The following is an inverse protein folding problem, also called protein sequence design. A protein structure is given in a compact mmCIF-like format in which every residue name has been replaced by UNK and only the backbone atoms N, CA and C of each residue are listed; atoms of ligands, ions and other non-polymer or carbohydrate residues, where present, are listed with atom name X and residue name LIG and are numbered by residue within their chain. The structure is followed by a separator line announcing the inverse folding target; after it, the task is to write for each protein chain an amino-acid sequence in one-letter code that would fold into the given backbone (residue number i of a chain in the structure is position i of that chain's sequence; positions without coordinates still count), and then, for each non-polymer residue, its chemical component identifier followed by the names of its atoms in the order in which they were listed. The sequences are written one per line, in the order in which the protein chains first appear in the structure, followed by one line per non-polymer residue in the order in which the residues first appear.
data_IF_780349092018
#
_entry.id   IF_780349092018
#
_cell.length_a   1.000
_cell.length_b   1.000
_cell.length_c   1.000
_cell.angle_alpha   90.00
_cell.angle_beta   90.00
_cell.angle_gamma   90.00
#
_symmetry.space_group_name_H-M   'P 1'
#
loop_
_entity.id
_entity.type
_entity.pdbx_description
1 polymer ?
#
# COMPACT_ATOMS: atom_id res chain seq x y z
N UNK A 1 -30.93 -26.85 -21.26
CA UNK A 1 -30.94 -26.11 -20.35
C UNK A 1 -31.36 -26.58 -18.84
N UNK A 2 -30.67 -27.04 -17.84
CA UNK A 2 -31.31 -27.95 -17.26
C UNK A 2 -31.14 -26.35 -15.75
N UNK A 3 -32.93 -26.93 -14.64
CA UNK A 3 -33.34 -26.20 -13.95
C UNK A 3 -31.99 -25.76 -12.58
N UNK A 4 -30.93 -26.32 -12.92
CA UNK A 4 -29.36 -25.69 -11.73
C UNK A 4 -29.39 -24.59 -12.23
N UNK A 5 -29.28 -24.14 -13.73
CA UNK A 5 -28.66 -22.63 -13.94
C UNK A 5 -29.33 -21.44 -13.80
N UNK A 6 -31.37 -21.67 -13.63
CA UNK A 6 -32.10 -20.57 -13.02
C UNK A 6 -32.00 -20.30 -11.57
N UNK A 7 -31.48 -21.30 -10.97
CA UNK A 7 -31.33 -21.18 -9.45
C UNK A 7 -29.87 -20.11 -8.97
N UNK A 8 -29.12 -20.80 -9.50
CA UNK A 8 -27.58 -19.57 -9.78
C UNK A 8 -28.11 -18.77 -9.87
N UNK A 9 -28.86 -18.01 -11.16
CA UNK A 9 -28.92 -16.76 -11.53
C UNK A 9 -30.04 -15.79 -10.70
N UNK A 10 -30.93 -16.59 -9.81
CA UNK A 10 -31.71 -16.14 -9.14
C UNK A 10 -31.44 -15.72 -7.29
N UNK A 11 -29.84 -16.41 -7.25
CA UNK A 11 -29.25 -16.51 -5.98
C UNK A 11 -28.33 -15.29 -6.32
N UNK A 12 -27.63 -15.17 -7.40
CA UNK A 12 -26.85 -14.06 -7.25
C UNK A 12 -27.72 -12.34 -7.83
N UNK A 13 -29.09 -12.97 -8.80
CA UNK A 13 -30.01 -11.70 -8.16
C UNK A 13 -30.24 -11.55 -6.72
N UNK A 14 -30.26 -11.68 -5.92
CA UNK A 14 -30.72 -11.78 -4.58
C UNK A 14 -29.65 -11.06 -3.71
N UNK A 15 -28.14 -11.38 -4.41
CA UNK A 15 -26.82 -10.55 -3.69
C UNK A 15 -26.28 -9.60 -4.37
N UNK A 16 -27.54 -9.15 -5.45
CA UNK A 16 -26.86 -7.17 -5.97
C UNK A 16 -28.12 -6.44 -4.97
N UNK A 17 -27.47 -5.55 -5.22
CA UNK A 17 -28.43 -4.32 -4.36
C UNK A 17 -29.44 -3.91 -5.09
N UNK A 18 -29.99 -3.38 -4.48
CA UNK A 18 -31.60 -2.67 -5.37
C UNK A 18 -30.54 -1.82 -6.19
N UNK A 19 -31.77 -1.37 -7.28
CA UNK A 19 -31.59 -0.39 -8.16
C UNK A 19 -30.76 1.32 -7.74
N UNK A 20 -31.76 1.68 -6.29
CA UNK A 20 -31.90 2.59 -5.53
C UNK A 20 -30.58 2.85 -4.76
N UNK A 21 -29.35 1.68 -4.24
CA UNK A 21 -28.57 1.45 -3.75
C UNK A 21 -27.62 1.52 -5.09
N UNK A 22 -27.57 1.31 -5.84
CA UNK A 22 -26.77 0.84 -7.09
C UNK A 22 -26.82 2.41 -7.92
N UNK A 23 -27.80 2.70 -8.05
CA UNK A 23 -27.64 4.49 -8.06
C UNK A 23 -26.91 5.27 -7.47
N UNK A 24 -26.87 5.15 -5.94
CA UNK A 24 -26.73 6.27 -5.22
C UNK A 24 -24.88 5.63 -5.00
N UNK A 25 -24.89 4.32 -5.23
CA UNK A 25 -23.23 4.11 -5.33
C UNK A 25 -22.66 4.23 -6.09
N UNK A 26 -23.09 4.83 -7.63
CA UNK A 26 -22.31 5.17 -8.73
C UNK A 26 -21.95 6.19 -8.36
N UNK A 27 -22.69 7.25 -7.77
CA UNK A 27 -22.74 8.54 -7.88
C UNK A 27 -21.76 8.76 -6.84
N UNK A 28 -22.22 8.43 -5.58
CA UNK A 28 -20.96 8.33 -4.59
C UNK A 28 -19.50 7.84 -4.68
N UNK A 29 -19.48 6.69 -5.81
CA UNK A 29 -18.13 6.40 -5.78
C UNK A 29 -17.69 7.21 -7.05
N UNK A 30 -17.98 7.43 -8.39
CA UNK A 30 -17.73 8.55 -9.38
C UNK A 30 -17.55 9.71 -8.56
N UNK A 31 -18.19 10.30 -7.22
CA UNK A 31 -17.76 11.25 -7.17
C UNK A 31 -16.22 11.84 -5.97
N UNK A 32 -15.91 10.44 -5.52
CA UNK A 32 -15.08 9.79 -4.56
C UNK A 32 -13.43 10.04 -5.60
N UNK A 33 -13.64 9.55 -6.52
CA UNK A 33 -12.95 9.06 -7.68
C UNK A 33 -12.58 10.55 -8.10
N UNK A 34 -13.50 11.20 -8.45
CA UNK A 34 -13.25 11.91 -8.85
C UNK A 34 -12.92 13.65 -8.00
N UNK A 35 -13.62 13.48 -7.23
CA UNK A 35 -12.42 14.29 -5.57
C UNK A 35 -11.49 14.26 -5.37
N UNK A 36 -10.83 13.25 -5.40
CA UNK A 36 -9.84 12.49 -4.89
C UNK A 36 -8.72 12.65 -5.80
N UNK A 37 -8.62 12.48 -7.25
CA UNK A 37 -8.20 12.78 -8.50
C UNK A 37 -7.98 14.51 -8.92
N UNK A 38 -8.68 14.86 -8.72
CA UNK A 38 -8.60 16.53 -8.62
C UNK A 38 -8.17 16.77 -7.53
N UNK A 39 -8.02 16.59 -6.44
CA UNK A 39 -7.32 17.10 -5.41
C UNK A 39 -5.62 17.04 -5.32
N UNK A 40 -5.38 15.93 -5.54
CA UNK A 40 -4.36 14.81 -6.23
C UNK A 40 -3.76 15.98 -7.02
N UNK A 41 -4.18 16.25 -8.37
CA UNK A 41 -4.21 17.13 -9.30
C UNK A 41 -3.84 18.74 -8.67
N UNK A 42 -4.54 19.02 -8.19
CA UNK A 42 -3.83 20.18 -7.50
C UNK A 42 -2.94 20.48 -6.48
N UNK A 43 -2.73 19.41 -5.73
CA UNK A 43 -1.17 19.73 -5.09
C UNK A 43 -0.14 19.04 -5.47
N UNK A 44 -0.22 18.41 -6.64
CA UNK A 44 1.47 17.49 -7.05
C UNK A 44 1.28 18.19 -8.47
N UNK A 45 -0.14 18.52 -9.32
CA UNK A 45 0.41 19.03 -10.75
C UNK A 45 1.30 20.12 -10.21
N UNK A 46 1.44 20.97 -9.79
CA UNK A 46 2.37 22.26 -9.36
C UNK A 46 3.62 21.86 -9.21
N UNK A 47 3.67 20.19 -8.94
CA UNK A 47 5.55 19.86 -9.06
C UNK A 47 5.84 19.67 -10.41
N UNK A 48 4.66 19.51 -11.23
CA UNK A 48 5.13 19.07 -12.78
C UNK A 48 5.77 20.48 -13.25
N UNK A 49 4.92 21.53 -12.75
CA UNK A 49 5.05 22.85 -13.89
C UNK A 49 6.54 23.33 -13.06
N UNK A 50 7.25 22.76 -12.16
CA UNK A 50 8.49 23.63 -11.46
C UNK A 50 8.87 22.67 -10.73
N UNK A 51 9.72 21.52 -10.95
CA UNK A 51 10.33 20.35 -10.58
C UNK A 51 11.56 20.91 -10.06
N UNK A 52 11.12 21.22 -8.73
CA UNK A 52 12.81 21.49 -8.03
C UNK A 52 13.62 20.01 -7.56
N UNK A 53 13.17 18.94 -8.02
CA UNK A 53 13.39 17.45 -7.90
C UNK A 53 13.24 16.38 -9.04
N UNK A 54 14.01 15.28 -9.53
CA UNK A 54 13.37 14.17 -10.48
C UNK A 54 11.90 14.18 -10.35
N UNK A 55 10.75 13.86 -11.16
CA UNK A 55 9.54 13.47 -11.20
C UNK A 55 9.67 11.61 -10.97
N UNK A 56 10.84 11.36 -12.16
CA UNK A 56 10.38 9.96 -11.75
C UNK A 56 11.77 9.16 -11.91
N UNK A 57 12.78 8.72 -10.69
CA UNK A 57 13.76 8.09 -10.22
C UNK A 57 13.47 6.41 -10.49
N UNK A 58 14.55 6.50 -11.25
CA UNK A 58 14.74 4.88 -11.91
C UNK A 58 16.31 4.35 -11.41
N UNK A 59 16.36 3.24 -10.49
CA UNK A 59 17.63 2.76 -10.30
C UNK A 59 17.71 1.29 -10.20
N UNK A 60 18.39 0.52 -10.71
CA UNK A 60 18.51 -1.17 -11.06
C UNK A 60 20.14 -1.38 -10.98
N UNK A 61 20.23 -2.26 -10.40
CA UNK A 61 21.50 -2.92 -10.43
C UNK A 61 22.07 -4.73 -10.15
N UNK A 62 21.80 -5.17 -10.93
CA UNK A 62 22.73 -6.69 -11.15
C UNK A 62 24.03 -6.54 -10.51
N UNK A 63 24.75 -7.50 -10.62
CA UNK A 63 25.78 -8.31 -10.58
C UNK A 63 26.74 -7.72 -11.65
N UNK A 64 26.16 -7.54 -13.09
CA UNK A 64 27.44 -7.42 -14.13
C UNK A 64 27.25 -5.80 -15.09
N UNK A 65 26.03 -5.32 -13.97
CA UNK A 65 24.97 -4.32 -14.60
C UNK A 65 24.36 -3.42 -14.35
N UNK A 66 24.41 -2.34 -14.13
CA UNK A 66 23.31 -1.45 -13.66
C UNK A 66 22.55 -0.61 -14.72
N UNK A 67 21.32 0.61 -14.38
CA UNK A 67 20.43 0.94 -14.87
C UNK A 67 19.89 2.33 -14.48
N UNK A 68 20.14 3.12 -14.96
CA UNK A 68 19.56 4.53 -14.43
C UNK A 68 18.45 4.97 -15.39
N UNK A 69 17.40 5.95 -14.80
CA UNK A 69 16.57 6.78 -15.99
C UNK A 69 16.09 7.69 -14.84
N UNK A 70 16.58 8.87 -15.07
CA UNK A 70 16.04 10.00 -14.54
C UNK A 70 15.44 11.11 -15.39
N UNK A 71 13.96 10.91 -14.82
CA UNK A 71 12.72 11.89 -15.54
C UNK A 71 12.68 13.47 -14.39
N UNK A 72 13.69 13.96 -14.87
CA UNK A 72 13.60 15.42 -14.17
C UNK A 72 13.85 16.74 -14.32
N UNK A 73 13.84 17.93 -13.99
CA UNK A 73 14.04 19.45 -14.39
C UNK A 73 14.39 20.08 -15.72
N UNK A 74 15.43 19.24 -15.90
CA UNK A 74 16.42 19.24 -17.48
C UNK A 74 15.93 18.82 -18.94
N UNK A 75 15.43 17.25 -18.16
CA UNK A 75 14.31 16.21 -19.09
C UNK A 75 13.14 17.17 -19.63
N UNK A 76 12.34 16.08 -20.57
CA UNK A 76 10.93 15.98 -21.29
C UNK A 76 9.98 15.45 -20.11
N UNK A 77 9.58 16.30 -19.50
CA UNK A 77 8.38 15.82 -18.48
C UNK A 77 7.00 15.18 -18.96
N UNK A 78 6.75 14.54 -17.90
CA UNK A 78 4.93 14.24 -18.10
C UNK A 78 4.53 15.07 -18.06
N UNK A 79 2.69 15.27 -18.71
CA UNK A 79 2.20 16.52 -18.68
C UNK A 79 1.48 16.57 -16.82
N UNK A 80 1.14 17.41 -16.50
CA UNK A 80 0.59 16.87 -14.95
C UNK A 80 -0.22 16.16 -14.53
N UNK A 81 -1.42 16.56 -15.60
CA UNK A 81 -2.34 15.30 -15.60
C UNK A 81 -1.75 14.17 -15.63
N UNK A 82 -1.21 13.53 -16.09
CA UNK A 82 -0.58 12.59 -16.15
C UNK A 82 0.39 11.84 -15.04
N UNK A 83 1.07 12.57 -14.09
CA UNK A 83 1.57 12.77 -13.10
C UNK A 83 0.90 12.36 -11.72
N UNK A 84 -0.25 13.22 -11.95
CA UNK A 84 -1.33 13.19 -10.99
C UNK A 84 -2.13 12.27 -10.90
N UNK A 85 -2.33 11.54 -11.93
CA UNK A 85 -3.23 10.27 -12.20
C UNK A 85 -2.07 8.87 -11.58
N UNK A 86 -1.32 9.24 -12.22
CA UNK A 86 0.04 8.25 -11.23
C UNK A 86 -0.45 7.99 -9.95
N UNK A 87 0.05 9.23 -9.16
CA UNK A 87 0.57 9.44 -8.20
C UNK A 87 -1.08 8.96 -7.22
N UNK A 88 -2.28 9.53 -7.76
CA UNK A 88 -3.32 8.85 -7.35
C UNK A 88 -3.51 7.60 -7.36
N UNK A 89 -3.36 6.87 -8.20
CA UNK A 89 -3.42 5.07 -8.74
C UNK A 89 -2.59 4.68 -7.46
N UNK A 90 -1.10 5.27 -7.35
CA UNK A 90 -0.24 4.51 -6.90
C UNK A 90 -0.83 4.70 -4.95
N UNK A 91 -1.52 5.82 -4.82
CA UNK A 91 -1.88 5.82 -3.00
C UNK A 91 -3.22 5.00 -2.77
N UNK A 92 -3.64 4.10 -3.79
CA UNK A 92 -4.44 2.55 -4.01
C UNK A 92 -3.42 1.64 -3.63
N UNK A 93 -2.50 1.87 -3.80
CA UNK A 93 -1.74 0.38 -4.29
C UNK A 93 -1.66 -0.17 -5.23
N UNK A 94 -1.93 0.93 -6.51
CA UNK A 94 -1.75 0.26 -7.95
C UNK A 94 -0.58 0.43 -8.80
N UNK A 95 0.43 -0.64 -8.84
CA UNK A 95 1.69 -0.61 -9.32
C UNK A 95 1.79 -0.24 -10.65
N UNK A 96 2.78 0.44 -10.89
CA UNK A 96 3.14 0.93 -12.34
C UNK A 96 3.58 -0.47 -12.93
N UNK A 97 2.72 -0.72 -14.54
CA UNK A 97 3.21 -2.10 -15.21
C UNK A 97 4.26 -1.22 -15.86
N UNK A 98 4.80 -2.08 -16.20
CA UNK A 98 6.16 -2.15 -17.27
C UNK A 98 6.42 -3.14 -18.35
N UNK A 99 6.41 -3.13 -19.05
CA UNK A 99 6.70 -3.65 -20.61
C UNK A 99 8.05 -3.57 -20.69
N UNK A 100 8.84 -3.72 -20.03
CA UNK A 100 10.55 -3.36 -20.37
C UNK A 100 10.72 -4.74 -21.42
N UNK A 101 11.12 -4.70 -22.98
CA UNK A 101 11.20 -5.39 -23.71
C UNK A 101 12.74 -6.12 -23.77
N UNK A 102 12.79 -6.72 -22.56
CA UNK A 102 14.36 -7.49 -21.95
C UNK A 102 14.16 -8.72 -22.41
N UNK A 103 14.88 -9.27 -23.24
CA UNK A 103 14.38 -11.05 -23.20
C UNK A 103 15.35 -11.67 -22.34
N UNK A 104 15.90 -11.23 -21.18
CA UNK A 104 16.95 -11.44 -20.30
C UNK A 104 16.79 -11.83 -18.78
N UNK A 105 15.60 -10.94 -17.82
CA UNK A 105 15.40 -10.50 -16.58
C UNK A 105 13.93 -11.04 -16.31
N UNK A 106 14.34 -11.88 -14.94
CA UNK A 106 13.10 -11.71 -14.20
C UNK A 106 12.24 -10.58 -13.85
N UNK A 107 11.23 -10.34 -13.92
CA UNK A 107 10.31 -9.42 -13.14
C UNK A 107 10.70 -9.04 -11.98
N UNK A 108 11.37 -8.13 -11.59
CA UNK A 108 11.98 -7.50 -9.92
C UNK A 108 11.16 -6.49 -10.34
N UNK A 109 10.38 -6.32 -8.98
CA UNK A 109 9.59 -5.59 -8.72
C UNK A 109 9.87 -3.85 -8.26
N UNK A 110 9.89 -3.34 -9.46
CA UNK A 110 10.38 -2.01 -9.59
C UNK A 110 9.52 -0.17 -9.42
N UNK A 111 10.03 0.18 -8.17
CA UNK A 111 9.22 1.12 -7.83
C UNK A 111 9.45 2.72 -8.43
N UNK A 112 8.94 2.66 -9.81
CA UNK A 112 8.53 4.42 -9.96
C UNK A 112 7.16 4.49 -9.70
N UNK A 113 7.22 4.63 -8.11
CA UNK A 113 6.39 5.26 -7.67
C UNK A 113 6.97 7.12 -7.58
N UNK A 114 5.85 8.19 -7.99
CA UNK A 114 6.19 9.77 -7.91
C UNK A 114 5.97 9.91 -6.05
N UNK A 115 7.11 10.62 -5.68
CA UNK A 115 7.09 10.53 -4.31
C UNK A 115 5.81 10.77 -3.48
N UNK A 116 5.40 10.29 -2.84
CA UNK A 116 4.18 10.11 -1.93
C UNK A 116 4.47 11.88 -1.37
N UNK A 117 3.18 12.13 -0.95
CA UNK A 117 2.65 13.24 0.13
C UNK A 117 2.26 12.08 0.92
N UNK A 118 2.26 12.10 2.54
CA UNK A 118 2.01 11.17 3.48
C UNK A 118 0.69 12.03 3.47
N UNK A 119 -0.11 12.50 3.71
CA UNK A 119 -1.22 13.48 3.79
C UNK A 119 -2.12 13.26 2.65
N UNK A 120 -1.81 13.15 1.64
CA UNK A 120 -2.91 12.44 0.26
C UNK A 120 -3.25 11.14 0.46
N UNK A 121 -2.55 9.91 1.05
CA UNK A 121 -2.45 8.62 1.32
C UNK A 121 -4.30 8.25 2.11
N UNK A 122 -4.45 9.86 2.95
CA UNK A 122 -5.86 9.13 3.36
C UNK A 122 -7.30 9.57 2.24
N UNK A 123 -6.65 10.69 1.48
CA UNK A 123 -7.98 11.18 0.67
C UNK A 123 -8.69 10.15 0.27
N UNK A 124 -8.50 9.24 -0.65
CA UNK A 124 -9.18 8.52 -1.19
C UNK A 124 -9.98 7.23 -0.14
N UNK A 125 -9.39 6.96 1.31
CA UNK A 125 -10.24 6.11 2.22
C UNK A 125 -11.08 6.99 2.55
N UNK A 126 -10.89 8.10 3.17
CA UNK A 126 -12.22 9.35 3.96
C UNK A 126 -12.73 9.59 2.91
N UNK A 127 -12.61 9.27 1.29
CA UNK A 127 -13.96 10.02 0.79
C UNK A 127 -14.63 8.75 0.43
N UNK A 128 -13.89 7.26 0.21
CA UNK A 128 -14.26 6.14 0.07
C UNK A 128 -15.44 5.93 1.43
N UNK A 129 -15.02 5.85 2.45
CA UNK A 129 -15.40 5.66 3.87
C UNK A 129 -16.86 6.73 3.67
N UNK A 130 -16.92 7.92 3.33
CA UNK A 130 -17.85 9.01 3.47
C UNK A 130 -18.99 8.93 2.00
N UNK A 131 -18.24 7.75 1.13
CA UNK A 131 -19.29 7.69 0.12
C UNK A 131 -20.19 6.19 0.48
N UNK A 132 -19.14 5.34 1.12
CA UNK A 132 -20.17 4.65 1.68
C UNK A 132 -21.26 4.70 2.82
N UNK A 133 -20.80 5.67 3.37
CA UNK A 133 -21.70 6.15 4.66
C UNK A 133 -22.65 6.85 3.97
N UNK A 134 -22.40 7.69 3.18
CA UNK A 134 -23.68 8.27 2.59
C UNK A 134 -25.06 7.52 1.95
N UNK A 135 -24.02 6.29 1.30
CA UNK A 135 -25.12 5.00 0.58
C UNK A 135 -25.92 4.50 1.59
N UNK A 136 -25.12 3.78 2.63
CA UNK A 136 -26.14 3.31 3.23
C UNK A 136 -27.19 4.17 4.47
N UNK A 137 -26.38 5.53 4.38
CA UNK A 137 -27.68 6.49 5.29
C UNK A 137 -28.84 6.78 4.49
N UNK A 138 -28.65 6.89 3.07
CA UNK A 138 -29.43 7.51 2.15
C UNK A 138 -30.52 6.25 2.05
N UNK A 139 -30.16 4.87 2.24
CA UNK A 139 -30.87 3.45 1.71
C UNK A 139 -31.57 2.93 3.12
N UNK A 140 -30.90 3.47 4.32
CA UNK A 140 -31.35 2.98 5.49
C UNK A 140 -30.35 1.75 5.41
N UNK A 141 -30.17 0.83 6.58
CA UNK A 141 -30.13 -0.47 7.21
C UNK A 141 -30.64 -1.13 8.16
N UNK A 142 -31.07 -2.39 8.17
CA UNK A 142 -31.63 -3.27 9.19
C UNK A 142 -31.02 -3.51 10.08
N UNK A 143 -29.12 -3.74 9.44
CA UNK A 143 -28.09 -4.65 10.18
C UNK A 143 -27.17 -3.91 9.45
N UNK A 144 -26.32 -4.34 10.38
CA UNK A 144 -24.77 -3.81 10.18
C UNK A 144 -24.11 -4.65 8.98
N UNK A 145 -24.01 -5.62 8.31
CA UNK A 145 -24.13 -6.29 7.43
C UNK A 145 -24.63 -5.85 5.82
N UNK A 146 -25.82 -5.67 6.37
CA UNK A 146 -26.33 -5.02 5.24
C UNK A 146 -26.15 -3.85 4.91
N UNK A 147 -25.36 -3.04 6.30
CA UNK A 147 -25.57 -1.71 6.07
C UNK A 147 -23.45 -1.60 5.23
N UNK A 148 -22.90 -2.71 5.34
CA UNK A 148 -21.61 -2.51 4.86
C UNK A 148 -21.73 -2.97 3.35
N UNK A 149 -23.03 -4.25 2.96
CA UNK A 149 -22.62 -4.05 1.56
C UNK A 149 -23.59 -3.04 1.21
N UNK A 150 -24.05 -2.37 1.63
CA UNK A 150 -24.89 -1.00 0.77
C UNK A 150 -23.79 -0.30 0.93
N UNK A 151 -22.80 0.43 1.90
CA UNK A 151 -21.61 1.32 1.66
C UNK A 151 -20.69 0.81 0.22
N UNK A 152 -20.57 -0.52 0.20
CA UNK A 152 -19.66 -1.12 -0.84
C UNK A 152 -20.13 -0.97 -2.33
N UNK A 153 -21.15 -0.35 -2.42
CA UNK A 153 -22.10 -0.03 -3.29
C UNK A 153 -21.27 1.04 -4.22
N UNK A 154 -20.30 2.13 -3.83
CA UNK A 154 -19.54 3.10 -4.30
C UNK A 154 -18.89 2.42 -5.40
N UNK A 155 -18.15 0.84 -5.37
CA UNK A 155 -17.51 0.55 -5.85
C UNK A 155 -17.96 0.23 -7.72
N UNK A 156 -19.55 0.54 -7.70
CA UNK A 156 -19.87 0.29 -8.89
C UNK A 156 -19.80 1.51 -9.64
N UNK A 157 -19.46 2.84 -9.34
CA UNK A 157 -18.86 4.33 -9.91
C UNK A 157 -17.78 4.31 -9.83
N UNK A 158 -16.18 3.49 -8.95
CA UNK A 158 -15.10 3.79 -9.17
C UNK A 158 -14.67 3.28 -10.03
N UNK A 159 -14.29 2.29 -10.49
CA UNK A 159 -14.05 1.42 -11.12
C UNK A 159 -13.65 2.36 -12.90
N UNK A 160 -14.88 2.36 -13.57
CA UNK A 160 -14.29 3.19 -14.69
C UNK A 160 -13.61 4.16 -14.77
N UNK A 161 -13.84 5.48 -14.07
CA UNK A 161 -12.79 6.43 -13.74
C UNK A 161 -11.45 5.71 -13.62
N UNK A 162 -11.13 4.67 -12.78
CA UNK A 162 -10.18 4.34 -12.40
C UNK A 162 -9.24 3.77 -13.63
N UNK A 163 -9.78 2.78 -14.49
CA UNK A 163 -9.32 2.59 -15.88
C UNK A 163 -9.53 3.78 -16.94
N UNK A 164 -10.42 4.55 -17.07
CA UNK A 164 -10.09 6.27 -17.83
C UNK A 164 -8.69 6.58 -17.32
N UNK A 165 -8.41 6.79 -16.36
CA UNK A 165 -7.28 7.32 -15.56
C UNK A 165 -6.01 6.44 -15.56
N UNK A 166 -5.95 5.30 -15.73
CA UNK A 166 -4.61 4.15 -15.80
C UNK A 166 -4.43 4.11 -17.68
N UNK A 167 -5.26 4.26 -18.54
CA UNK A 167 -5.16 3.81 -19.96
C UNK A 167 -5.06 6.20 -20.26
N UNK A 168 -5.53 7.36 -20.03
CA UNK A 168 -5.35 8.61 -20.00
C UNK A 168 -3.76 8.86 -19.76
N UNK A 169 -3.11 8.11 -18.41
CA UNK A 169 -2.28 8.89 -17.78
C UNK A 169 -0.83 8.28 -18.23
N UNK A 170 -0.86 7.36 -20.24
CA UNK A 170 -0.33 7.01 -20.40
C UNK A 170 1.04 7.87 -20.80
N UNK A 171 2.34 8.01 -20.32
CA UNK A 171 3.30 8.84 -21.43
C UNK A 171 4.32 7.53 -21.92
N UNK A 172 3.93 7.98 -23.68
CA UNK A 172 5.00 7.89 -24.38
C UNK A 172 6.07 8.68 -24.15
N UNK A 173 7.52 8.02 -23.55
CA UNK A 173 8.76 8.58 -23.56
C UNK A 173 9.32 8.96 -24.60
N UNK A 174 9.82 10.50 -24.57
CA UNK A 174 10.62 10.82 -26.09
C UNK A 174 11.49 9.89 -26.09
N UNK A 175 12.59 9.83 -27.30
CA UNK A 175 13.30 8.91 -27.31
C UNK A 175 15.08 9.26 -26.33
N UNK A 176 15.27 11.03 -25.73
CA UNK A 176 16.05 11.78 -25.20
C UNK A 176 15.88 10.94 -23.60
N UNK A 177 14.58 10.10 -23.55
CA UNK A 177 14.36 9.68 -22.15
C UNK A 177 14.70 8.44 -22.41
N UNK A 178 16.23 8.05 -21.93
CA UNK A 178 16.50 6.46 -22.21
C UNK A 178 16.54 5.85 -20.49
N UNK A 179 17.08 4.40 -20.54
CA UNK A 179 17.60 4.28 -19.60
C UNK A 179 18.69 4.21 -20.18
N UNK A 180 19.45 4.23 -19.22
CA UNK A 180 21.50 3.95 -19.70
C UNK A 180 22.12 3.16 -18.75
N UNK A 181 21.97 2.30 -19.35
CA UNK A 181 22.60 0.71 -18.98
C UNK A 181 24.43 1.19 -18.99
N UNK A 182 24.89 0.69 -17.66
CA UNK A 182 26.27 0.55 -17.39
C UNK A 182 26.59 -1.06 -16.99
N UNK A 183 27.71 -1.60 -17.59
CA UNK A 183 27.80 -3.33 -17.07
C UNK A 183 28.80 -3.39 -17.93
N UNK A 184 29.66 -4.58 -17.49
CA UNK A 184 30.50 -5.59 -18.54
C UNK A 184 29.90 -5.98 -19.40
N UNK A 185 28.93 -6.38 -20.05
CA UNK A 185 28.27 -6.38 -20.98
C UNK A 185 27.69 -5.88 -22.00
N UNK A 186 27.12 -4.93 -21.38
CA UNK A 186 26.40 -3.66 -22.18
C UNK A 186 26.21 -2.71 -21.74
N UNK A 187 26.49 -1.84 -22.57
CA UNK A 187 26.43 -0.23 -22.47
C UNK A 187 25.54 0.78 -23.26
N UNK A 188 25.06 1.78 -22.88
CA UNK A 188 24.51 2.52 -23.25
C UNK A 188 23.06 3.21 -23.47
N UNK A 189 22.16 3.69 -24.11
CA UNK A 189 21.08 4.30 -23.89
C UNK A 189 20.67 3.21 -24.06
N UNK A 190 19.25 3.28 -23.75
CA UNK A 190 17.92 2.36 -24.14
C UNK A 190 16.72 2.97 -23.91
N UNK A 191 16.16 2.97 -24.82
CA UNK A 191 14.74 4.50 -24.97
C UNK A 191 13.64 3.82 -24.19
N UNK A 192 13.26 4.69 -23.11
CA UNK A 192 12.03 3.84 -22.55
C UNK A 192 10.89 4.01 -23.38
N UNK A 193 9.68 2.64 -23.55
CA UNK A 193 8.61 3.03 -24.15
C UNK A 193 7.78 3.64 -23.43
N UNK A 194 6.46 3.41 -23.23
CA UNK A 194 5.50 3.74 -22.36
C UNK A 194 5.32 3.86 -21.03
N UNK A 195 5.42 4.41 -20.15
CA UNK A 195 5.29 4.67 -18.61
C UNK A 195 3.88 5.12 -18.49
N UNK A 196 3.74 3.94 -17.62
CA UNK A 196 2.12 4.24 -17.13
C UNK A 196 1.36 3.35 -16.13
N UNK A 197 0.19 3.36 -15.36
CA UNK A 197 0.02 2.02 -14.41
C UNK A 197 -0.75 1.64 -15.13
N UNK A 198 -0.98 -0.02 -15.31
CA UNK A 198 -1.76 -1.22 -15.29
C UNK A 198 -2.88 -0.80 -15.27
N UNK A 199 -3.65 -1.02 -16.50
CA UNK A 199 -5.21 -0.88 -16.21
C UNK A 199 -5.88 -2.04 -15.22
N UNK A 200 -5.59 -3.03 -15.56
CA UNK A 200 -5.98 -4.16 -14.92
C UNK A 200 -5.47 -4.72 -13.57
N UNK A 201 -4.14 -4.17 -13.32
CA UNK A 201 -4.14 -4.00 -11.33
C UNK A 201 -4.71 -2.75 -11.03
N UNK A 202 -4.65 -1.76 -11.57
CA UNK A 202 -5.42 -0.76 -10.78
C UNK A 202 -7.15 -0.86 -10.72
N UNK A 203 -7.91 -1.27 -12.17
CA UNK A 203 -9.08 -2.26 -11.75
C UNK A 203 -9.50 -2.60 -10.56
N UNK A 204 -8.47 -3.40 -10.84
CA UNK A 204 -8.56 -4.47 -9.32
C UNK A 204 -8.58 -4.31 -8.13
N UNK A 205 -7.29 -3.14 -7.66
CA UNK A 205 -6.71 -2.49 -6.33
C UNK A 205 -7.43 -1.60 -6.02
N UNK A 206 -7.39 -0.53 -7.14
CA UNK A 206 -7.99 0.92 -6.72
C UNK A 206 -9.45 1.17 -7.33
N UNK A 207 -10.14 0.44 -8.13
CA UNK A 207 -11.00 0.17 -8.67
C UNK A 207 -11.93 -0.53 -8.08
N UNK A 208 -11.88 -1.72 -7.13
CA UNK A 208 -12.85 -2.55 -6.52
C UNK A 208 -12.47 -2.97 -5.23
N UNK A 209 -10.87 -3.15 -5.15
CA UNK A 209 -10.33 -3.95 -3.55
C UNK A 209 -10.76 -2.97 -2.72
N UNK A 210 -10.17 -2.13 -2.67
CA UNK A 210 -10.09 -0.44 -1.88
C UNK A 210 -11.65 0.08 -2.02
N UNK A 211 -12.37 0.36 -2.42
CA UNK A 211 -13.73 1.08 -2.80
C UNK A 211 -14.49 0.09 -1.97
N UNK A 212 -14.14 -0.91 -2.55
CA UNK A 212 -15.23 -2.34 -1.57
C UNK A 212 -14.81 -2.14 0.17
N UNK A 213 -13.50 -2.61 0.45
CA UNK A 213 -12.94 -2.68 1.58
C UNK A 213 -13.45 -1.02 2.68
N UNK A 214 -13.59 0.29 2.39
CA UNK A 214 -13.24 1.73 2.63
C UNK A 214 -14.99 2.04 2.82
N UNK A 215 -15.55 1.37 1.32
CA UNK A 215 -17.08 2.15 1.77
C UNK A 215 -17.58 1.13 2.28
N UNK A 216 -17.55 -0.30 2.39
CA UNK A 216 -18.06 -0.92 3.48
C UNK A 216 -17.91 -0.33 4.78
N UNK A 217 -17.08 -0.24 5.33
CA UNK A 217 -16.59 0.54 6.79
C UNK A 217 -17.44 1.84 6.65
N UNK A 218 -17.55 2.75 5.89
CA UNK A 218 -18.36 3.72 5.61
C UNK A 218 -19.86 3.29 5.88
N UNK A 219 -20.31 2.52 5.53
CA UNK A 219 -21.48 1.88 5.56
C UNK A 219 -21.92 1.24 6.74
N UNK A 220 -21.18 0.59 7.73
CA UNK A 220 -21.04 0.19 8.69
C UNK A 220 -21.03 1.31 9.83
N UNK A 221 -20.52 2.56 9.78
CA UNK A 221 -20.33 3.13 10.58
C UNK A 221 -21.48 4.19 10.42
N UNK A 222 -22.07 4.41 9.62
CA UNK A 222 -23.66 5.17 9.25
C UNK A 222 -24.87 4.03 9.97
N UNK A 223 -24.17 2.79 10.00
CA UNK A 223 -25.35 1.88 10.55
C UNK A 223 -25.47 2.22 12.11
N UNK A 224 -24.25 2.22 12.77
CA UNK A 224 -23.58 2.34 14.19
C UNK A 224 -24.42 4.23 14.61
N UNK A 225 -23.85 4.85 13.72
CA UNK A 225 -24.64 5.76 13.98
C UNK A 225 -26.21 6.36 13.78
N UNK A 226 -26.79 5.82 12.99
CA UNK A 226 -28.25 5.72 12.86
C UNK A 226 -28.65 4.89 14.21
N UNK A 227 -28.19 3.90 15.00
CA UNK A 227 -28.22 3.23 15.60
C UNK A 227 -28.16 3.74 17.14
N UNK A 228 -27.26 4.80 17.01
CA UNK A 228 -26.55 4.94 18.41
C UNK A 228 -25.80 4.36 19.22
N UNK A 229 -25.37 3.36 18.73
CA UNK A 229 -25.08 2.16 19.40
C UNK A 229 -23.58 1.80 18.98
N UNK A 230 -22.17 2.69 19.37
CA UNK A 230 -20.95 2.39 19.36
C UNK A 230 -20.26 0.86 20.06
N UNK A 231 -19.80 0.27 19.41
CA UNK A 231 -19.04 -1.01 20.02
C UNK A 231 -17.84 -0.48 21.06
N UNK A 232 -18.04 0.49 21.36
CA UNK A 232 -17.36 0.66 22.74
C UNK A 232 -16.14 0.47 23.11
N UNK A 233 -16.85 -1.10 23.50
CA UNK A 233 -15.98 -2.04 24.46
C UNK A 233 -15.34 -2.99 23.61
N UNK A 234 -16.31 -3.20 22.44
CA UNK A 234 -14.94 -4.04 21.51
C UNK A 234 -13.82 -3.06 20.78
N UNK A 235 -14.01 -1.85 20.59
CA UNK A 235 -13.33 -0.84 19.79
C UNK A 235 -12.20 -0.73 21.08
N UNK A 236 -12.02 -0.76 22.09
CA UNK A 236 -11.64 -0.77 23.28
C UNK A 236 -10.60 -1.63 22.97
N UNK A 237 -11.20 -3.12 23.28
CA UNK A 237 -10.54 -4.11 23.43
C UNK A 237 -9.56 -3.73 22.15
N UNK A 238 -9.57 -4.15 21.57
CA UNK A 238 -9.41 -4.00 19.71
C UNK A 238 -8.13 -3.00 19.55
N UNK A 239 -8.16 -1.16 19.93
CA UNK A 239 -7.33 -1.21 19.95
C UNK A 239 -6.23 -0.90 21.16
N UNK A 240 -6.26 -1.99 22.64
CA UNK A 240 -5.31 -2.14 23.41
C UNK A 240 -4.85 -3.31 22.82
N UNK A 241 -5.57 -4.42 22.24
CA UNK A 241 -5.23 -5.53 22.04
C UNK A 241 -3.90 -5.54 20.25
N UNK A 242 -4.39 -4.46 19.89
CA UNK A 242 -3.71 -4.09 18.65
C UNK A 242 -2.31 -3.27 18.74
N UNK A 243 -2.73 -2.54 19.79
CA UNK A 243 -1.52 -1.99 19.85
C UNK A 243 -0.07 -2.62 21.13
N UNK A 244 -0.65 -3.46 21.94
CA UNK A 244 -0.01 -4.32 22.33
C UNK A 244 0.81 -5.49 21.29
N UNK A 245 0.31 -5.81 20.20
CA UNK A 245 0.43 -6.74 19.48
C UNK A 245 1.61 -6.53 18.56
N UNK A 246 1.50 -4.91 18.34
CA UNK A 246 2.44 -4.36 17.94
C UNK A 246 3.65 -3.87 18.02
N UNK A 247 3.81 -3.49 19.26
CA UNK A 247 4.78 -3.22 19.97
C UNK A 247 5.33 -4.47 20.14
N UNK A 248 4.90 -5.76 20.66
CA UNK A 248 5.78 -7.27 20.94
C UNK A 248 5.61 -7.32 19.37
N UNK A 249 5.34 -7.67 18.28
CA UNK A 249 6.06 -8.25 17.31
C UNK A 249 6.95 -6.97 16.82
N UNK A 250 7.10 -5.60 16.74
CA UNK A 250 7.81 -4.60 16.35
C UNK A 250 9.59 -4.99 17.62
N UNK A 251 8.33 -4.54 18.81
CA UNK A 251 9.90 -4.68 19.92
C UNK A 251 10.80 -6.34 19.43
N UNK A 252 10.14 -7.33 19.39
CA UNK A 252 10.55 -8.69 18.66
C UNK A 252 11.66 -8.89 17.66
N UNK A 253 11.36 -7.53 17.14
CA UNK A 253 12.32 -7.69 15.36
C UNK A 253 13.41 -6.44 15.79
N UNK A 254 13.27 -5.64 16.54
CA UNK A 254 14.06 -4.89 16.90
C UNK A 254 14.85 -5.53 17.21
N UNK A 255 14.64 -5.79 19.06
CA UNK A 255 15.56 -6.56 19.67
C UNK A 255 16.43 -7.96 18.98
N UNK A 256 16.37 -8.35 17.94
CA UNK A 256 16.75 -9.52 16.99
C UNK A 256 17.69 -9.00 16.03
N UNK A 257 17.53 -7.50 15.85
CA UNK A 257 18.33 -6.53 14.97
C UNK A 257 19.49 -6.20 15.82
N UNK A 258 18.79 -5.82 16.87
CA UNK A 258 20.11 -5.47 18.14
C UNK A 258 21.33 -6.60 17.87
N UNK A 259 20.27 -7.54 18.51
CA UNK A 259 21.50 -8.83 18.24
C UNK A 259 22.26 -9.53 17.46
N UNK A 260 21.77 -8.92 16.04
CA UNK A 260 22.89 -9.17 15.19
C UNK A 260 23.48 -7.94 14.30
N UNK A 261 23.32 -6.78 15.02
CA UNK A 261 24.40 -5.64 14.79
C UNK A 261 25.81 -5.71 15.33
N UNK A 262 25.42 -5.93 16.68
CA UNK A 262 26.35 -5.97 17.54
C UNK A 262 27.73 -7.58 16.84
N UNK A 263 27.57 -8.12 15.99
CA UNK A 263 28.06 -9.71 15.67
C UNK A 263 28.78 -8.97 13.84
N UNK A 264 27.77 -8.25 13.28
CA UNK A 264 28.24 -8.25 11.94
C UNK A 264 28.23 -7.19 10.76
N UNK A 265 29.11 -6.92 10.16
CA UNK A 265 29.22 -5.67 9.14
C UNK A 265 28.48 -5.57 7.83
N UNK A 266 27.41 -7.13 8.22
CA UNK A 266 26.48 -6.96 6.86
C UNK A 266 25.45 -6.17 6.85
N UNK A 267 25.39 -5.23 8.37
CA UNK A 267 24.37 -4.48 8.99
C UNK A 267 24.00 -2.61 7.88
N UNK A 268 25.45 -2.36 7.21
CA UNK A 268 25.66 -1.69 6.85
C UNK A 268 24.97 -1.02 5.46
N UNK A 269 23.72 -0.43 5.31
CA UNK A 269 23.56 0.36 3.94
C UNK A 269 24.32 0.71 3.24
N UNK A 270 24.60 0.46 1.62
CA UNK A 270 25.05 1.09 0.58
C UNK A 270 24.34 1.62 -0.33
N UNK A 271 24.90 3.01 -0.34
CA UNK A 271 24.27 3.99 -1.98
C UNK A 271 25.64 3.68 -2.65
N UNK A 272 25.35 3.22 -3.74
CA UNK A 272 26.07 2.88 -4.85
C UNK A 272 26.26 4.20 -6.04
N UNK A 273 27.00 4.57 -6.18
CA UNK A 273 27.07 5.46 -7.34
C UNK A 273 28.24 5.08 -8.22
N UNK A 274 27.82 4.90 -9.59
CA UNK A 274 29.11 4.46 -10.66
C UNK A 274 29.43 5.89 -11.09
N UNK A 275 30.73 5.97 -11.66
CA UNK A 275 31.22 7.24 -12.22
C UNK A 275 32.30 6.39 -13.09
N UNK A 276 32.34 7.46 -14.06
CA UNK A 276 33.37 7.11 -15.16
C UNK A 276 34.60 6.55 -14.74
N UNK A 277 35.39 7.08 -13.06
CA UNK A 277 36.04 5.77 -12.52
C UNK A 277 35.93 4.64 -11.84
N UNK A 278 35.08 4.07 -11.70
CA UNK A 278 34.56 2.98 -11.06
C UNK A 278 33.09 3.18 -10.14
N UNK A 279 33.06 2.23 -9.64
CA UNK A 279 31.83 2.16 -8.45
C UNK A 279 32.16 2.83 -6.98
N UNK A 280 31.47 3.99 -6.49
CA UNK A 280 31.70 4.55 -5.40
C UNK A 280 30.27 4.22 -4.46
N UNK A 281 30.91 3.51 -3.27
CA UNK A 281 30.08 2.61 -2.31
C UNK A 281 30.01 3.67 -1.43
N UNK A 282 28.89 4.99 -0.79
CA UNK A 282 28.62 5.86 0.42
C UNK A 282 28.50 4.34 1.19
N UNK A 283 28.90 3.99 1.97
CA UNK A 283 28.05 3.05 3.77
C UNK A 283 27.74 4.11 4.91
N UNK A 284 26.38 4.02 5.19
CA UNK A 284 25.71 4.67 6.11
C UNK A 284 24.96 3.27 6.96
N UNK A 285 25.01 3.67 8.34
CA UNK A 285 24.65 3.12 9.30
C UNK A 285 23.35 3.64 9.71
N UNK A 286 22.12 2.84 9.28
CA UNK A 286 20.98 3.40 9.71
C UNK A 286 20.59 3.08 11.36
N UNK A 287 21.40 2.43 12.05
CA UNK A 287 21.44 1.97 13.33
C UNK A 287 20.48 0.75 13.08
N UNK A 288 20.54 -0.18 14.30
CA UNK A 288 20.01 -1.43 14.55
C UNK A 288 18.62 -1.25 14.45
N UNK A 289 18.30 0.12 15.43
CA UNK A 289 16.51 0.18 15.80
C UNK A 289 15.56 0.59 14.28
N UNK A 290 16.50 1.87 13.67
CA UNK A 290 15.93 1.53 11.81
C UNK A 290 15.91 0.86 11.00
N UNK A 291 17.07 0.10 10.78
CA UNK A 291 17.18 -1.90 9.95
C UNK A 291 16.11 -2.54 10.48
N UNK A 292 16.15 -3.02 12.28
CA UNK A 292 14.86 -3.71 12.94
C UNK A 292 13.45 -2.84 12.22
N UNK A 293 13.03 -1.86 12.45
CA UNK A 293 11.84 -1.39 12.02
C UNK A 293 11.38 -1.57 10.49
N UNK A 294 12.76 -0.84 9.85
CA UNK A 294 11.94 -1.52 8.04
C UNK A 294 12.22 -2.93 7.71
N UNK A 295 12.64 -4.15 8.44
CA UNK A 295 12.73 -5.27 8.33
C UNK A 295 10.89 -5.58 9.24
N UNK A 296 10.22 -4.92 10.73
CA UNK A 296 9.31 -5.34 10.43
C UNK A 296 7.88 -5.03 9.64
N UNK A 297 7.90 -3.59 8.62
CA UNK A 297 7.37 -3.41 7.92
C UNK A 297 7.19 -4.11 6.48
N UNK A 298 8.72 -4.58 6.30
CA UNK A 298 8.76 -5.56 5.26
C UNK A 298 8.21 -7.12 5.31
N UNK A 299 8.29 -7.19 6.32
CA UNK A 299 7.30 -8.54 6.72
C UNK A 299 6.24 -8.68 6.69
N UNK A 300 5.36 -7.63 6.83
CA UNK A 300 4.09 -7.18 6.45
C UNK A 300 4.23 -7.09 4.81
N UNK A 301 5.05 -7.06 3.80
CA UNK A 301 4.98 -6.87 2.46
C UNK A 301 5.09 -4.76 3.06
N UNK A 302 5.75 -4.71 3.41
CA UNK A 302 5.99 -2.76 3.10
C UNK A 302 7.47 -2.91 2.76
N UNK A 303 7.21 -1.68 1.55
CA UNK A 303 8.73 -1.50 1.31
C UNK A 303 9.79 -0.55 1.44
N UNK A 304 10.71 -0.48 1.28
CA UNK A 304 11.65 0.68 1.93
C UNK A 304 11.77 1.64 0.83
N UNK A 305 11.49 2.70 0.68
CA UNK A 305 11.77 3.47 -0.26
C UNK A 305 12.95 4.68 -0.24
N UNK A 306 13.16 4.99 -1.14
CA UNK A 306 14.67 5.57 -1.20
C UNK A 306 13.79 6.98 -1.91
N UNK A 307 14.44 8.90 -1.51
CA UNK A 307 14.52 9.58 -2.65
C UNK A 307 15.37 10.64 -2.10
N UNK A 308 15.75 11.26 -3.56
CA UNK A 308 16.49 12.64 -3.25
C UNK A 308 16.30 13.71 -2.57
N UNK A 309 16.59 14.10 -1.97
CA UNK A 309 16.38 15.43 -0.92
C UNK A 309 16.77 16.97 -2.17
N UNK A 310 17.56 16.77 -2.95
CA UNK A 310 18.13 17.63 -3.93
C UNK A 310 18.34 17.02 -5.33
N UNK A 311 18.01 17.78 -6.49
CA UNK A 311 18.56 17.56 -7.77
C UNK A 311 19.94 16.95 -8.10
N UNK A 312 20.31 16.03 -8.37
CA UNK A 312 21.35 14.79 -8.31
C UNK A 312 21.74 14.90 -9.84
N UNK A 313 23.28 15.10 -10.09
CA UNK A 313 23.13 15.54 -11.78
C UNK A 313 24.01 13.92 -12.05
N UNK A 314 24.33 13.42 -11.02
CA UNK A 314 24.91 11.63 -11.25
C UNK A 314 24.01 11.29 -9.74
N UNK A 315 23.44 10.47 -10.09
CA UNK A 315 22.27 10.12 -9.02
C UNK A 315 22.94 8.92 -7.82
N UNK A 316 22.24 8.16 -6.90
CA UNK A 316 22.72 7.04 -6.75
C UNK A 316 21.87 5.84 -7.03
N UNK A 317 23.24 5.11 -7.95
CA UNK A 317 22.86 3.98 -8.60
C UNK A 317 21.84 2.91 -8.00
N UNK A 318 22.45 3.00 -7.18
CA UNK A 318 21.86 1.91 -6.21
C UNK A 318 21.40 2.15 -4.35
N UNK A 319 20.43 1.73 -4.24
CA UNK A 319 20.40 1.64 -2.81
C UNK A 319 20.54 0.21 -1.96
N UNK A 320 21.85 -0.56 -1.74
CA UNK A 320 21.87 -1.74 -1.70
C UNK A 320 21.26 -2.20 0.21
N UNK A 321 20.44 -2.80 0.02
CA UNK A 321 20.46 -3.29 1.96
C UNK A 321 20.47 -4.58 1.99
N UNK A 322 21.43 -4.97 1.99
CA UNK A 322 21.67 -6.72 1.87
C UNK A 322 21.22 -6.94 3.49
N UNK A 323 20.92 -6.10 4.61
CA UNK A 323 20.25 -6.94 5.41
C UNK A 323 18.40 -7.36 5.50
N UNK A 324 18.14 -6.26 4.31
CA UNK A 324 16.47 -6.45 4.04
C UNK A 324 16.44 -7.42 2.60
N UNK A 325 17.83 -7.64 2.04
CA UNK A 325 17.82 -8.51 0.74
C UNK A 325 18.07 -10.00 0.90
N UNK A 326 18.91 -10.30 1.91
CA UNK A 326 19.34 -11.06 2.42
C UNK A 326 18.54 -12.20 3.38
N UNK A 327 17.38 -11.99 3.26
CA UNK A 327 16.35 -13.41 3.40
C UNK A 327 16.17 -14.42 3.01
N UNK A 328 16.75 -15.35 3.73
CA UNK A 328 17.06 -17.04 2.92
C UNK A 328 15.60 -17.14 2.04
N UNK A 329 15.78 -17.80 0.48
CA UNK A 329 14.54 -17.28 -0.46
C UNK A 329 13.68 -17.97 -0.52
N UNK A 330 12.78 -18.08 0.96
CA UNK A 330 11.87 -18.84 0.26
C UNK A 330 11.13 -18.56 1.98
N UNK A 331 9.76 -18.07 2.21
CA UNK A 331 8.65 -18.15 3.63
C UNK A 331 9.46 -17.81 4.34
N UNK A 332 10.58 -16.79 4.94
CA UNK A 332 11.67 -16.75 5.82
C UNK A 332 10.23 -17.16 7.40
N UNK A 333 10.71 -17.84 7.97
CA UNK A 333 10.25 -18.73 9.38
C UNK A 333 9.75 -17.44 10.35
N UNK A 334 10.04 -15.62 10.14
CA UNK A 334 9.82 -14.81 10.73
C UNK A 334 8.71 -14.27 10.56
N UNK A 335 8.03 -14.42 9.40
CA UNK A 335 6.39 -13.72 9.08
C UNK A 335 5.39 -14.81 9.61
N UNK A 336 5.86 -15.83 10.41
CA UNK A 336 4.53 -16.65 10.38
C UNK A 336 4.58 -16.10 12.11
N UNK A 337 5.41 -15.43 12.95
CA UNK A 337 5.18 -15.18 14.11
C UNK A 337 4.23 -13.87 14.19
N UNK A 338 4.31 -13.28 12.96
CA UNK A 338 3.62 -11.83 13.17
C UNK A 338 1.72 -12.05 13.08
N UNK A 339 1.74 -13.16 11.75
CA UNK A 339 0.34 -13.34 10.97
C UNK A 339 -0.10 -14.04 12.46
N UNK A 340 0.59 -15.14 13.22
CA UNK A 340 0.45 -16.08 14.83
C UNK A 340 -0.03 -14.73 15.41
N UNK A 341 1.00 -13.97 16.08
CA UNK A 341 0.36 -12.80 16.95
C UNK A 341 -1.03 -12.76 16.46
N UNK A 342 -1.18 -11.86 15.30
CA UNK A 342 -2.24 -11.22 15.14
C UNK A 342 -3.65 -12.01 14.67
N UNK A 343 -3.80 -13.44 14.67
CA UNK A 343 -4.41 -14.22 14.90
C UNK A 343 -4.71 -14.59 16.38
N UNK A 344 -3.55 -14.77 16.83
CA UNK A 344 -4.04 -15.09 18.34
C UNK A 344 -4.65 -13.38 19.72
N UNK A 345 -4.39 -12.25 18.68
CA UNK A 345 -5.23 -11.24 18.75
C UNK A 345 -6.16 -10.74 18.61
N UNK A 346 -6.16 -10.98 17.54
CA UNK A 346 -8.35 -11.21 16.96
C UNK A 346 -8.66 -12.48 17.65
N UNK A 347 -8.44 -13.78 17.93
CA UNK A 347 -8.64 -14.81 18.64
C UNK A 347 -8.98 -14.23 20.51
N UNK A 348 -8.73 -13.71 20.93
CA UNK A 348 -8.69 -12.64 21.97
C UNK A 348 -9.76 -11.52 22.16
N UNK A 349 -10.02 -10.98 21.33
CA UNK A 349 -11.06 -9.95 21.51
C UNK A 349 -12.41 -10.58 20.92
N UNK A 350 -12.25 -11.69 20.32
CA UNK A 350 -13.75 -12.38 20.09
C UNK A 350 -14.12 -12.98 21.02
N UNK A 351 -13.39 -13.88 21.61
CA UNK A 351 -13.77 -14.86 22.42
C UNK A 351 -13.83 -14.04 23.95
N UNK A 352 -13.88 -12.86 24.25
CA UNK A 352 -14.48 -11.94 25.24
C UNK A 352 -16.44 -11.75 25.30
N UNK A 353 -16.74 -12.08 23.74
CA UNK A 353 -18.03 -11.69 23.78
C UNK A 353 -18.81 -12.97 24.03
N UNK A 354 -20.13 -12.86 24.82
CA UNK A 354 -20.99 -14.04 24.65
C UNK A 354 -21.52 -14.41 23.68
N UNK A 355 -21.62 -15.44 23.49
CA UNK A 355 -22.35 -16.51 22.08
C UNK A 355 -22.85 -15.34 20.87
N UNK A 356 -21.14 -15.14 20.09
CA UNK A 356 -21.39 -15.33 18.61
C UNK A 356 -21.63 -15.13 17.61
N UNK A 357 -22.23 -15.03 16.54
CA UNK A 357 -22.09 -16.04 15.71
C UNK A 357 -21.10 -15.54 14.72
N UNK A 358 -20.60 -16.20 13.40
CA UNK A 358 -18.94 -16.01 12.36
C UNK A 358 -18.67 -15.24 11.90
N UNK A 359 -20.34 -13.92 12.17
CA UNK A 359 -19.49 -12.74 11.65
C UNK A 359 -19.43 -11.96 12.36
N UNK A 360 -19.79 -11.62 13.61
CA UNK A 360 -19.50 -10.76 14.81
C UNK A 360 -18.24 -11.27 15.14
N UNK A 361 -17.66 -12.39 15.71
CA UNK A 361 -16.44 -12.75 15.71
C UNK A 361 -15.06 -12.18 14.50
N UNK A 362 -15.65 -12.72 13.50
CA UNK A 362 -14.84 -12.10 12.24
C UNK A 362 -14.64 -10.61 12.39
N UNK A 363 -15.31 -9.36 12.39
CA UNK A 363 -15.68 -8.24 12.25
C UNK A 363 -14.61 -8.02 13.87
N UNK A 364 -15.17 -8.45 15.19
CA UNK A 364 -14.53 -8.23 16.07
C UNK A 364 -12.78 -8.29 16.50
N UNK A 365 -12.58 -9.53 15.54
CA UNK A 365 -11.23 -10.33 15.52
C UNK A 365 -10.64 -8.92 14.68
N UNK A 366 -11.34 -8.63 13.25
CA UNK A 366 -10.37 -7.66 12.83
C UNK A 366 -9.80 -6.30 13.41
N UNK A 367 -11.49 -5.42 14.61
CA UNK A 367 -10.74 -4.36 15.25
C UNK A 367 -9.77 -4.60 16.02
N UNK A 368 -8.29 -5.68 15.95
CA UNK A 368 -7.67 -5.34 16.29
C UNK A 368 -6.62 -4.27 15.29
N UNK A 369 -6.89 -3.93 14.09
CA UNK A 369 -6.36 -3.02 13.10
C UNK A 369 -6.51 -1.58 13.65
N UNK A 370 -7.34 -1.77 14.84
CA UNK A 370 -7.67 0.30 15.14
C UNK A 370 -6.64 0.50 15.87
N UNK A 371 -5.64 -0.68 16.50
CA UNK A 371 -4.50 0.15 17.69
C UNK A 371 -3.46 -0.51 16.85
N UNK A 372 -3.23 -1.18 15.90
CA UNK A 372 -2.50 -1.60 15.32
C UNK A 372 -2.00 -0.43 13.90
N UNK A 373 -2.66 0.18 13.41
CA UNK A 373 -2.80 1.12 12.31
C UNK A 373 -1.64 2.38 12.83
N UNK A 374 -2.35 2.94 13.58
CA UNK A 374 -1.68 4.93 13.96
C UNK A 374 -0.43 4.05 14.68
N UNK A 375 0.29 3.24 14.65
CA UNK A 375 1.72 2.62 15.57
C UNK A 375 2.34 2.37 14.24
N UNK A 376 1.92 1.89 13.37
CA UNK A 376 2.44 1.83 12.28
C UNK A 376 2.94 2.82 11.00
N UNK A 377 2.27 3.70 11.46
CA UNK A 377 1.98 4.76 10.42
C UNK A 377 3.56 6.10 11.29
N UNK A 378 3.03 5.70 12.82
CA UNK A 378 4.09 6.49 13.62
C UNK A 378 5.56 6.13 13.09
N UNK A 379 5.63 4.30 13.56
CA UNK A 379 7.12 4.02 12.93
C UNK A 379 7.48 4.05 11.85
N UNK A 380 6.69 4.33 10.99
CA UNK A 380 7.41 4.57 9.34
C UNK A 380 7.55 5.80 9.13
N UNK A 381 6.85 7.19 10.24
CA UNK A 381 7.79 8.36 9.99
C UNK A 381 8.83 8.40 10.85
N UNK A 382 8.91 7.54 12.01
CA UNK A 382 10.29 7.95 12.91
C UNK A 382 11.52 7.41 12.76
N UNK A 383 11.16 6.36 11.59
CA UNK A 383 12.55 5.53 10.88
C UNK A 383 12.49 6.02 9.42
N UNK A 384 12.43 7.49 9.58
CA UNK A 384 12.91 7.53 7.86
C UNK A 384 14.42 8.48 8.29
N UNK A 385 15.43 7.95 7.36
CA UNK A 385 16.60 8.58 7.67
C UNK A 385 17.05 9.70 6.37
N UNK A 386 17.41 10.80 6.64
CA UNK A 386 18.44 11.58 6.02
C UNK A 386 19.52 11.48 5.87
N UNK A 387 20.17 10.45 4.66
CA UNK A 387 21.88 10.12 4.58
C UNK A 387 22.67 11.87 4.41
N UNK A 388 23.68 11.82 5.28
CA UNK A 388 25.05 12.55 5.37
C UNK A 388 25.88 12.13 4.55
N UNK A 389 26.21 13.32 3.67
CA UNK A 389 27.62 12.81 2.57
C UNK A 389 26.95 13.87 1.52
N UNK A 390 28.12 13.41 0.58
CA UNK A 390 28.06 13.97 -0.99
C UNK A 390 26.63 13.69 -1.35
N UNK A 391 26.11 12.80 -0.75
CA UNK A 391 24.19 12.19 -1.67
C UNK A 391 23.53 12.47 -0.54
N UNK A 392 22.80 13.59 -0.43
CA UNK A 392 21.61 14.09 0.28
C UNK A 392 20.15 12.93 -0.72
N UNK A 393 19.91 12.13 0.62
CA UNK A 393 18.68 11.69 0.32
C UNK A 393 17.55 10.85 1.73
N UNK A 394 16.69 10.29 1.55
CA UNK A 394 15.75 10.06 2.40
C UNK A 394 15.35 9.04 2.25
N UNK A 395 15.78 7.58 3.64
CA UNK A 395 15.42 6.57 3.26
C UNK A 395 14.50 6.11 4.19
N UNK A 396 13.43 5.49 4.17
CA UNK A 396 12.04 5.21 4.72
C UNK A 396 11.39 4.38 4.59
N UNK A 397 10.38 3.89 5.21
CA UNK A 397 9.08 3.00 5.14
C UNK A 397 8.52 3.73 4.20
N UNK A 398 7.98 3.00 3.05
CA UNK A 398 6.73 3.30 1.86
C UNK A 398 5.66 3.41 2.97
N UNK A 399 5.18 4.56 2.94
CA UNK A 399 4.10 5.17 3.86
C UNK A 399 2.89 4.92 3.90
N UNK A 400 2.06 4.50 2.14
CA UNK A 400 1.66 3.63 1.25
C UNK A 400 1.33 2.40 1.87
N UNK A 401 2.18 1.53 2.01
CA UNK A 401 2.43 0.68 2.44
C UNK A 401 2.52 0.13 4.15
N UNK A 402 3.14 1.11 4.79
CA UNK A 402 2.81 1.70 6.65
C UNK A 402 1.47 1.18 6.52
N UNK A 403 0.23 2.07 6.07
CA UNK A 403 -0.63 2.11 6.15
C UNK A 403 -1.67 0.92 5.45
N UNK A 404 -1.54 0.67 4.25
CA UNK A 404 -2.93 -0.17 3.43
C UNK A 404 -2.33 -1.83 4.23
N UNK A 405 -0.41 -2.37 4.04
CA UNK A 405 -0.13 -3.21 4.38
C UNK A 405 -0.11 -3.87 5.57
N UNK A 406 1.15 -2.80 5.97
CA UNK A 406 1.21 -3.62 8.16
C UNK A 406 0.29 -2.73 8.69
N UNK A 407 -0.83 -1.40 8.30
CA UNK A 407 -1.07 -1.15 9.61
C UNK A 407 -3.26 -1.67 9.23
N UNK A 408 -2.76 -2.00 8.16
CA UNK A 408 -4.48 -2.12 8.01
C UNK A 408 -5.20 -3.49 7.56
N UNK A 409 -4.60 -4.12 6.35
CA UNK A 409 -4.61 -5.34 5.39
C UNK A 409 -4.21 -6.87 6.02
N UNK A 410 -3.29 -6.50 7.18
CA UNK A 410 -2.49 -7.83 7.97
C UNK A 410 -3.49 -7.85 9.00
N UNK A 411 -2.93 -6.93 10.29
CA UNK A 411 -4.12 -6.83 11.12
C UNK A 411 -5.27 -7.40 10.60
N UNK A 412 -6.30 -6.64 9.97
CA UNK A 412 -7.65 -6.86 9.67
C UNK A 412 -8.24 -8.56 8.95
N UNK A 413 -6.92 -9.05 8.01
CA UNK A 413 -6.38 -10.44 7.65
C UNK A 413 -6.54 -11.68 8.74
N UNK A 414 -5.61 -11.51 9.87
CA UNK A 414 -5.38 -12.32 10.38
C UNK A 414 -5.59 -12.32 11.88
N UNK A 415 -6.26 -10.97 12.37
CA UNK A 415 -7.26 -10.78 13.02
C UNK A 415 -8.55 -11.18 12.91
N UNK A 416 -9.16 -11.28 11.70
CA UNK A 416 -10.63 -12.47 11.21
C UNK A 416 -10.13 -13.30 11.66
N UNK A 417 -9.05 -14.02 11.13
CA UNK A 417 -8.84 -15.34 11.13
C UNK A 417 -8.98 -15.76 12.74
N UNK A 418 -8.25 -15.08 13.42
CA UNK A 418 -8.32 -15.18 14.50
C UNK A 418 -9.87 -15.55 15.57
N UNK A 419 -10.19 -14.64 14.65
CA UNK A 419 -11.81 -14.39 15.59
C UNK A 419 -12.93 -15.72 14.67
N UNK A 420 -12.52 -16.33 13.56
CA UNK A 420 -12.71 -17.36 13.20
C UNK A 420 -13.02 -18.55 13.97
N UNK A 421 -11.24 -18.68 14.79
CA UNK A 421 -10.64 -19.76 15.35
C UNK A 421 -11.44 -19.70 16.68
N UNK A 422 -11.51 -18.37 17.07
CA UNK A 422 -12.35 -18.06 18.60
C UNK A 422 -13.93 -18.99 18.78
N UNK A 423 -14.11 -18.30 17.70
CA UNK A 423 -16.12 -18.42 17.34
C UNK A 423 -15.94 -20.13 17.11
N UNK A 424 -15.01 -20.89 16.76
CA UNK A 424 -15.32 -22.18 16.30
C UNK A 424 -15.07 -23.00 17.70
N UNK A 425 -13.81 -22.58 19.21
CA UNK A 425 -14.12 -23.09 19.85
C UNK A 425 -14.83 -23.09 20.69
N UNK A 426 -15.29 -21.81 21.01
CA UNK A 426 -16.62 -21.45 21.87
C UNK A 426 -18.00 -22.26 21.51
N UNK A 427 -18.22 -22.25 20.36
CA UNK A 427 -19.42 -23.05 19.26
C UNK A 427 -19.37 -24.75 20.14
N UNK A 428 -18.35 -25.13 20.19
CA UNK A 428 -18.19 -26.31 20.74
C UNK A 428 -18.58 -26.66 22.52
N UNK A 429 -18.73 -25.70 23.06
CA UNK A 429 -18.79 -25.60 24.37
C UNK A 429 -20.08 -25.31 24.53
#
# INVERSE_FOLDING_TARGET
MSSHGWKALSRVRLALPDNWTTFHGIIAGSSASLFGYVLTYALEGRRVSSPGRPLLEFFAFGIDAGTELNVGPAGPLPEAHQFAAWQYLTIHGADFERYVLTPYSNPDPWTLAPPETPLLVFVPAVLLLAGGWVVAHRCGAQDPWTAAKRGSAVSFGYPPLVVLLALGSRWAAPESVAMEYFGVTESGPHPVGTIGVGALPAALIAGLIYPIAFGSVGGYLAFLWSRRSWPTDSIARGVVTGALTFLIGWGLTVGRSFARAGRDDQWRAYLVQAGPGGEASVAFDPGAFRMGTWQFHRRHGGGVEFKYVESVTDGIDALSLPSLMSGPSGFDLLFVPVAVLLAVAGAVVACRAAKQDLRSAVVQGATVALGYLPLSLVTALVVTETTTGSIRAVVGVDFVDAFLLTGLAFPVAFGAIGGVIAQRITARQ
#
